data_IF_582989934403
#
_entry.id   IF_582989934403
#
_cell.length_a   1.000
_cell.length_b   1.000
_cell.length_c   1.000
_cell.angle_alpha   90.00
_cell.angle_beta   90.00
_cell.angle_gamma   90.00
#
_symmetry.space_group_name_H-M   'P 1'
#
loop_
_entity.id
_entity.type
_entity.pdbx_description
1 polymer ?
#
# COMPACT_ATOMS: atom_id res chain seq x y z
N UNK A 1 -12.47 12.15 2.19
CA UNK A 1 -11.75 11.26 1.09
C UNK A 1 -11.22 9.79 2.12
N UNK A 2 -11.58 8.80 1.05
CA UNK A 2 -10.46 7.61 1.53
C UNK A 2 -9.71 6.94 0.95
N UNK A 3 -8.32 6.49 1.38
CA UNK A 3 -7.77 5.49 0.38
C UNK A 3 -7.60 4.19 0.25
N UNK A 4 -7.46 3.85 -0.83
CA UNK A 4 -7.15 2.14 -0.61
C UNK A 4 -6.11 1.98 -1.52
N UNK A 5 -5.45 1.17 -0.73
CA UNK A 5 -4.18 0.79 -1.54
C UNK A 5 -3.97 -1.25 -1.92
N UNK A 6 -3.72 -0.87 -2.99
CA UNK A 6 -3.80 -2.67 -3.57
C UNK A 6 -2.66 -3.13 -4.22
N UNK A 7 -1.90 -3.61 -4.45
CA UNK A 7 -0.75 -4.67 -4.62
C UNK A 7 -1.12 -5.78 -5.89
N UNK A 8 -2.11 -6.36 -5.74
CA UNK A 8 -2.67 -7.45 -6.27
C UNK A 8 -4.17 -7.22 -7.15
N UNK A 9 -4.47 -7.99 -8.09
CA UNK A 9 -5.10 -8.11 -8.70
C UNK A 9 -6.16 -8.66 -7.83
N UNK A 10 -5.90 -9.55 -7.37
CA UNK A 10 -7.07 -10.27 -6.26
C UNK A 10 -8.02 -8.80 -4.92
N UNK A 11 -6.72 -8.49 -4.68
CA UNK A 11 -6.61 -7.01 -4.00
C UNK A 11 -8.09 -6.21 -4.34
N UNK A 12 -7.58 -5.44 -5.71
CA UNK A 12 -8.68 -4.47 -6.32
C UNK A 12 -9.92 -5.19 -6.40
N UNK A 13 -10.10 -6.75 -7.03
CA UNK A 13 -11.64 -7.45 -6.81
C UNK A 13 -12.04 -7.11 -5.12
N UNK A 14 -11.22 -7.27 -3.86
CA UNK A 14 -12.07 -6.97 -2.94
C UNK A 14 -11.93 -5.25 -2.65
N UNK A 15 -11.12 -4.89 -3.04
CA UNK A 15 -11.06 -3.12 -3.12
C UNK A 15 -12.84 -2.37 -3.17
N UNK A 16 -12.85 -3.31 -5.02
CA UNK A 16 -14.25 -2.97 -5.58
C UNK A 16 -15.38 -3.39 -4.58
N UNK A 17 -15.57 -4.10 -3.92
CA UNK A 17 -16.59 -4.39 -3.18
C UNK A 17 -16.60 -3.85 -1.40
N UNK A 18 -15.54 -3.49 -1.09
CA UNK A 18 -15.40 -2.27 -0.45
C UNK A 18 -16.22 -1.32 -0.74
N UNK A 19 -15.43 -0.83 -1.72
CA UNK A 19 -16.49 0.59 -2.84
C UNK A 19 -18.07 0.52 -2.86
N UNK A 20 -18.20 -0.21 -3.23
CA UNK A 20 -19.86 -0.81 -3.07
C UNK A 20 -20.54 -0.80 -1.91
N UNK A 21 -19.66 -1.36 -0.88
CA UNK A 21 -20.28 -0.95 0.66
C UNK A 21 -20.50 0.27 1.31
N UNK A 22 -19.99 1.11 0.60
CA UNK A 22 -19.97 2.57 0.91
C UNK A 22 -19.99 3.73 -0.20
N UNK A 23 -21.30 3.56 -0.49
CA UNK A 23 -21.71 4.33 -1.50
C UNK A 23 -21.89 5.65 -1.30
N UNK A 24 -21.58 6.27 -0.30
CA UNK A 24 -21.41 8.17 -0.17
C UNK A 24 -20.34 7.97 0.06
N UNK A 25 -19.38 7.04 0.00
CA UNK A 25 -17.66 7.97 0.35
C UNK A 25 -16.95 7.57 -0.89
N UNK A 26 -15.85 8.81 -1.01
CA UNK A 26 -15.09 9.25 -2.32
C UNK A 26 -13.37 8.30 -1.72
N UNK A 27 -12.88 7.51 -2.84
CA UNK A 27 -12.28 6.86 -2.88
C UNK A 27 -10.79 7.21 -3.41
N UNK A 28 -9.75 7.53 -3.03
CA UNK A 28 -8.19 7.44 -3.59
C UNK A 28 -7.66 6.12 -3.73
N UNK A 29 -7.69 5.50 -5.42
CA UNK A 29 -6.61 4.32 -5.37
C UNK A 29 -5.79 4.47 -5.72
N UNK A 30 -4.96 3.23 -4.95
CA UNK A 30 -3.27 3.23 -5.18
C UNK A 30 -3.19 1.79 -5.63
N UNK A 31 -2.45 1.59 -7.04
CA UNK A 31 -1.99 0.04 -7.36
C UNK A 31 -0.40 0.16 -7.19
N UNK A 32 -0.13 -0.49 -6.83
CA UNK A 32 1.59 -0.93 -6.65
C UNK A 32 1.54 -2.01 -7.62
N UNK A 33 2.75 -1.65 -8.07
CA UNK A 33 3.37 -3.25 -9.15
C UNK A 33 4.87 -3.12 -9.36
N UNK A 34 5.53 -4.20 -9.12
CA UNK A 34 6.67 -4.37 -9.94
C UNK A 34 6.83 -4.73 -11.20
N UNK A 35 5.85 -5.25 -12.05
CA UNK A 35 6.12 -5.47 -13.12
C UNK A 35 4.42 -5.22 -13.49
N UNK A 36 4.46 -4.33 -15.24
CA UNK A 36 3.16 -3.59 -15.49
C UNK A 36 2.43 -4.32 -16.59
N UNK A 37 2.04 -6.07 -16.54
CA UNK A 37 2.03 -7.22 -17.45
C UNK A 37 0.17 -6.41 -17.97
N UNK A 38 -0.47 -6.80 -19.38
CA UNK A 38 -1.79 -6.49 -19.50
C UNK A 38 -2.54 -6.98 -18.02
N UNK A 39 -2.68 -7.69 -17.30
CA UNK A 39 -3.73 -8.23 -16.16
C UNK A 39 -3.08 -6.53 -15.16
N UNK A 40 -2.00 -6.65 -15.18
CA UNK A 40 -2.12 -5.75 -13.78
C UNK A 40 -2.29 -4.08 -14.30
N UNK A 41 -2.32 -4.39 -15.34
CA UNK A 41 -2.84 -2.74 -16.26
C UNK A 41 -4.87 -2.65 -16.07
N UNK A 42 -4.94 -3.67 -16.86
CA UNK A 42 -6.63 -4.62 -16.64
C UNK A 42 -7.25 -4.26 -15.28
N UNK A 43 -6.46 -5.19 -14.03
CA UNK A 43 -6.86 -4.47 -12.82
C UNK A 43 -6.83 -3.06 -12.05
N UNK A 44 -5.33 -2.45 -12.73
CA UNK A 44 -5.23 -0.67 -12.44
C UNK A 44 -6.68 -0.22 -13.10
N UNK A 45 -7.21 -0.02 -13.96
CA UNK A 45 -8.00 -0.10 -14.69
C UNK A 45 -9.27 -0.04 -14.03
N UNK A 46 -9.68 -1.02 -13.54
CA UNK A 46 -10.81 -1.57 -12.77
C UNK A 46 -10.80 -1.23 -11.77
N UNK A 47 -10.01 -0.47 -10.75
CA UNK A 47 -9.78 0.57 -9.42
C UNK A 47 -10.18 1.71 -9.74
N UNK A 48 -9.71 2.01 -10.80
CA UNK A 48 -9.70 3.58 -11.56
C UNK A 48 -11.21 3.88 -11.74
N UNK A 49 -12.11 2.86 -12.42
CA UNK A 49 -13.27 2.77 -12.71
C UNK A 49 -14.22 3.19 -11.37
N UNK A 50 -13.79 2.69 -10.18
CA UNK A 50 -14.50 2.89 -9.19
C UNK A 50 -13.95 3.89 -7.81
N UNK A 51 -13.19 4.43 -8.35
CA UNK A 51 -12.76 5.56 -7.55
C UNK A 51 -12.89 7.00 -8.02
N UNK A 52 -12.95 8.37 -7.49
CA UNK A 52 -12.87 9.43 -7.61
C UNK A 52 -11.54 10.12 -8.53
N UNK A 53 -10.48 9.77 -8.02
CA UNK A 53 -9.09 9.20 -8.53
C UNK A 53 -8.08 8.19 -8.59
N UNK A 54 -7.28 7.60 -9.22
CA UNK A 54 -6.61 7.11 -8.96
C UNK A 54 -4.74 7.12 -9.59
N UNK A 55 -3.73 6.87 -8.72
CA UNK A 55 -2.31 6.67 -9.33
C UNK A 55 -2.11 5.12 -8.86
N UNK A 56 -1.34 4.85 -10.64
CA UNK A 56 -0.07 3.73 -10.41
C UNK A 56 1.17 3.93 -10.05
N UNK A 57 1.47 3.29 -9.53
CA UNK A 57 3.16 3.30 -8.52
C UNK A 57 3.49 1.73 -8.98
N UNK A 58 4.74 2.10 -9.98
CA UNK A 58 5.92 1.39 -10.19
C UNK A 58 7.15 0.88 -8.89
N UNK A 59 6.74 -0.09 -8.45
CA UNK A 59 7.79 -0.15 -7.37
C UNK A 59 9.33 -0.53 -8.09
N UNK A 60 9.25 -1.11 -9.28
CA UNK A 60 10.66 -1.67 -9.93
C UNK A 60 10.59 -3.42 -9.44
N UNK A 61 10.80 -4.18 -10.77
CA UNK A 61 10.96 -5.14 -10.72
C UNK A 61 12.90 -5.04 -9.92
N UNK A 62 13.08 -6.00 -9.08
CA UNK A 62 14.31 -6.58 -8.64
C UNK A 62 15.44 -5.44 -8.41
N UNK A 63 14.96 -4.40 -8.28
CA UNK A 63 15.98 -3.04 -7.66
C UNK A 63 16.54 -3.58 -6.52
N UNK A 64 18.33 -2.67 -6.49
CA UNK A 64 18.71 -3.40 -5.39
C UNK A 64 19.62 -1.59 -5.32
N UNK A 65 19.95 -2.20 -4.09
CA UNK A 65 20.97 -0.63 -3.47
C UNK A 65 20.34 0.86 -3.62
N UNK A 66 21.01 1.43 -4.76
CA UNK A 66 20.60 2.65 -4.45
C UNK A 66 19.53 3.05 -5.61
N UNK A 67 19.56 2.55 -6.81
CA UNK A 67 17.92 2.50 -7.57
C UNK A 67 17.11 1.96 -6.65
N UNK A 68 16.74 1.32 -5.94
CA UNK A 68 16.10 1.10 -4.91
C UNK A 68 15.40 2.03 -3.97
N UNK A 69 16.45 3.13 -3.17
CA UNK A 69 16.40 4.34 -2.49
C UNK A 69 16.00 5.35 -3.44
N UNK A 70 16.28 5.47 -4.53
CA UNK A 70 16.25 6.13 -4.93
C UNK A 70 14.51 6.51 -5.51
N UNK A 71 14.35 4.78 -5.95
CA UNK A 71 12.54 5.30 -6.51
C UNK A 71 11.61 5.27 -4.97
N UNK A 72 11.89 4.87 -3.63
CA UNK A 72 11.30 5.28 -2.34
C UNK A 72 11.10 6.69 -2.45
N UNK A 73 12.58 7.29 -2.65
CA UNK A 73 12.89 8.90 -2.39
C UNK A 73 11.69 9.49 -3.64
N UNK A 74 11.53 9.21 -4.37
CA UNK A 74 10.58 9.55 -5.80
C UNK A 74 9.34 9.22 -5.43
N UNK A 75 8.73 8.01 -4.89
CA UNK A 75 7.16 7.88 -4.49
C UNK A 75 7.24 9.10 -3.78
N UNK A 76 7.58 9.58 -2.55
CA UNK A 76 7.30 10.53 -1.62
C UNK A 76 7.09 12.08 -2.85
N UNK A 77 7.58 11.79 -3.73
CA UNK A 77 7.29 13.54 -4.74
C UNK A 77 5.71 13.19 -5.67
N UNK A 78 6.03 11.86 -5.72
CA UNK A 78 4.25 11.14 -6.28
C UNK A 78 3.04 11.26 -5.50
N UNK A 79 3.02 11.36 -4.45
CA UNK A 79 1.65 12.00 -3.27
C UNK A 79 1.27 12.83 -4.06
N UNK A 80 0.55 12.64 -3.89
CA UNK A 80 -0.56 14.53 -4.12
C UNK A 80 -1.48 14.43 -3.23
N UNK A 81 -1.93 13.58 -2.78
CA UNK A 81 -3.02 13.77 -1.59
C UNK A 81 -2.35 13.19 -0.29
N UNK A 82 -2.52 14.36 0.65
CA UNK A 82 -1.62 14.50 1.74
C UNK A 82 -2.69 14.03 2.97
N UNK A 83 -3.58 13.91 3.24
CA UNK A 83 -5.19 13.51 4.15
C UNK A 83 -6.08 12.49 3.55
N UNK A 84 -6.55 11.81 4.79
CA UNK A 84 -7.74 11.02 4.14
C UNK A 84 -8.46 10.79 6.10
N UNK A 85 -9.74 10.69 5.45
CA UNK A 85 -10.69 9.81 6.78
C UNK A 85 -10.23 8.65 7.40
N UNK A 86 -10.65 7.61 6.17
CA UNK A 86 -10.22 5.96 6.45
C UNK A 86 -9.18 5.84 5.52
N UNK A 87 -8.26 4.32 5.56
CA UNK A 87 -7.46 4.03 4.76
C UNK A 87 -7.91 2.41 4.76
N UNK A 88 -8.03 2.02 3.69
CA UNK A 88 -7.79 0.46 3.54
C UNK A 88 -6.59 -0.58 2.86
N UNK A 89 -6.04 -1.24 3.52
CA UNK A 89 -4.82 -2.14 3.18
C UNK A 89 -5.07 -3.22 3.94
N UNK A 90 -4.82 -4.58 2.87
CA UNK A 90 -4.38 -6.06 2.95
C UNK A 90 -2.98 -5.88 3.49
N UNK A 91 -2.02 -5.76 3.04
CA UNK A 91 -0.50 -6.39 3.31
C UNK A 91 0.30 -5.27 3.97
N UNK A 92 0.36 -5.51 5.06
CA UNK A 92 0.63 -4.77 6.24
C UNK A 92 2.33 -4.95 6.41
N UNK A 93 3.39 -5.80 5.44
CA UNK A 93 4.38 -6.15 5.47
C UNK A 93 5.11 -5.45 4.19
N UNK A 94 4.47 -4.50 3.52
CA UNK A 94 5.12 -4.19 2.25
C UNK A 94 5.16 -2.72 2.52
N UNK A 95 6.77 -2.63 2.56
CA UNK A 95 7.78 -1.41 3.18
C UNK A 95 6.79 -0.32 1.75
N UNK A 96 6.49 -0.51 0.64
CA UNK A 96 6.07 0.49 -0.02
C UNK A 96 4.70 0.73 0.38
N UNK A 97 3.80 0.13 1.06
CA UNK A 97 2.94 0.70 1.60
C UNK A 97 2.91 1.08 3.03
N UNK A 98 3.67 0.88 3.46
CA UNK A 98 4.12 1.31 4.92
C UNK A 98 4.71 3.10 4.88
N UNK A 99 6.25 3.00 3.65
CA UNK A 99 6.08 4.10 3.38
C UNK A 99 5.19 5.59 2.20
N UNK A 100 4.25 4.66 1.61
CA UNK A 100 3.21 5.53 1.51
C UNK A 100 2.18 6.11 2.55
N UNK A 101 2.03 5.26 3.45
CA UNK A 101 1.24 5.57 4.80
C UNK A 101 1.73 6.54 5.51
N UNK A 102 3.38 6.37 5.61
CA UNK A 102 4.18 7.38 6.50
C UNK A 102 4.41 9.29 6.06
N UNK A 103 3.58 8.90 5.10
CA UNK A 103 3.85 10.27 4.35
C UNK A 103 2.48 11.24 3.69
N UNK A 104 1.46 10.33 4.83
CA UNK A 104 -0.04 11.06 4.45
C UNK A 104 -0.54 10.90 5.88
N UNK A 105 -1.72 11.70 5.95
CA UNK A 105 -2.16 11.62 7.14
C UNK A 105 -3.49 10.79 6.94
N UNK A 106 -3.85 10.14 8.31
CA UNK A 106 -5.31 9.17 8.33
C UNK A 106 -5.67 9.38 9.48
N UNK A 107 -7.00 8.98 9.05
CA UNK A 107 -8.03 9.40 10.82
C UNK A 107 -8.11 7.65 11.21
N UNK A 108 -8.90 6.65 10.30
CA UNK A 108 -8.84 5.59 10.48
C UNK A 108 -7.92 4.56 9.65
N UNK A 109 -7.95 3.34 10.00
CA UNK A 109 -6.97 2.32 9.33
C UNK A 109 -7.63 1.11 9.60
N UNK A 110 -8.25 0.58 8.36
CA UNK A 110 -8.87 -0.58 8.19
C UNK A 110 -8.36 -1.56 7.28
N UNK A 111 -8.26 -3.43 7.97
CA UNK A 111 -7.38 -3.82 7.34
C UNK A 111 -8.26 -4.93 6.50
N UNK A 112 -7.98 -5.42 5.37
CA UNK A 112 -8.97 -6.83 4.58
C UNK A 112 -7.84 -8.10 4.32
N UNK A 113 -8.72 -9.13 4.41
CA UNK A 113 -7.72 -10.30 3.90
C UNK A 113 -7.70 -10.25 2.67
N UNK A 114 -6.49 -10.34 2.08
CA UNK A 114 -6.09 -10.62 0.57
C UNK A 114 -5.73 -11.61 0.42
N UNK A 115 -6.19 -12.88 0.96
CA UNK A 115 -5.49 -14.56 0.57
C UNK A 115 -5.47 -15.30 2.24
N UNK A 116 -5.25 -16.68 1.77
CA UNK A 116 -5.09 -17.99 2.55
C UNK A 116 -3.89 -17.24 3.96
N UNK A 117 -2.87 -16.53 3.40
CA UNK A 117 -2.15 -16.59 4.78
C UNK A 117 -3.03 -15.65 5.69
N UNK A 118 -3.83 -14.96 5.35
CA UNK A 118 -4.55 -14.38 6.56
C UNK A 118 -5.19 -15.55 7.81
N UNK A 119 -5.67 -16.39 7.72
CA UNK A 119 -5.78 -18.20 7.97
C UNK A 119 -4.93 -18.35 9.12
N UNK A 120 -3.61 -18.63 8.74
CA UNK A 120 -2.77 -19.21 9.25
C UNK A 120 -2.37 -17.89 10.50
N UNK A 121 -2.03 -18.74 11.58
CA UNK A 121 -1.71 -17.82 12.89
C UNK A 121 -0.24 -17.33 12.94
N UNK A 122 0.61 -17.53 11.52
CA UNK A 122 2.36 -17.28 11.47
C UNK A 122 2.23 -15.70 12.13
N UNK A 123 2.90 -15.53 13.25
CA UNK A 123 3.72 -14.11 13.37
C UNK A 123 5.20 -14.19 12.53
N UNK A 124 5.44 -15.21 11.76
CA UNK A 124 6.37 -14.73 10.44
C UNK A 124 6.51 -13.53 9.83
N UNK A 125 4.88 -14.07 9.38
CA UNK A 125 4.60 -13.25 8.06
C UNK A 125 4.63 -12.00 8.36
N UNK A 126 4.37 -11.81 9.71
CA UNK A 126 3.83 -10.09 10.78
C UNK A 126 5.81 -9.65 10.66
N UNK A 127 6.93 -10.19 10.27
CA UNK A 127 8.11 -9.95 10.42
C UNK A 127 8.72 -9.28 9.88
N UNK A 128 9.21 -8.08 10.00
CA UNK A 128 10.34 -7.14 9.46
C UNK A 128 11.25 -7.57 9.57
N UNK A 129 12.68 -7.51 8.45
CA UNK A 129 14.07 -7.82 9.29
C UNK A 129 14.50 -6.96 10.24
N UNK A 130 15.14 -7.66 10.98
CA UNK A 130 15.60 -6.91 12.55
C UNK A 130 17.00 -6.64 12.36
N UNK A 131 17.47 -5.99 10.75
CA UNK A 131 19.08 -5.66 10.76
C UNK A 131 19.20 -4.09 10.78
N UNK A 132 20.44 -3.89 11.30
CA UNK A 132 21.07 -2.26 11.06
C UNK A 132 20.62 -1.86 9.77
N UNK A 133 21.08 -2.50 8.70
CA UNK A 133 20.55 -1.73 7.33
C UNK A 133 19.06 -1.88 6.99
N UNK A 134 18.28 -2.47 7.23
CA UNK A 134 17.19 -2.33 7.00
C UNK A 134 16.36 -1.27 7.88
N UNK A 135 16.99 -1.34 9.48
CA UNK A 135 16.60 0.00 10.02
C UNK A 135 17.21 1.21 9.30
N UNK A 136 17.91 1.45 8.99
CA UNK A 136 19.10 2.58 7.89
C UNK A 136 18.15 2.96 7.30
N UNK A 137 17.42 2.25 6.41
CA UNK A 137 16.81 2.13 5.04
C UNK A 137 15.39 3.28 5.44
N UNK A 138 15.22 2.29 6.83
CA UNK A 138 13.56 2.75 6.91
C UNK A 138 13.48 4.60 7.38
N UNK A 139 15.22 5.02 8.43
CA UNK A 139 15.39 6.37 8.43
C UNK A 139 15.26 7.16 7.74
N UNK A 140 16.22 6.79 6.66
CA UNK A 140 16.53 7.53 5.39
C UNK A 140 15.50 7.91 4.73
N UNK A 141 14.35 6.62 4.75
CA UNK A 141 13.20 6.71 3.55
C UNK A 141 11.82 7.83 4.81
N UNK A 142 12.40 8.49 5.77
CA UNK A 142 11.33 8.55 6.90
C UNK A 142 10.11 7.73 6.95
N UNK A 143 10.16 6.64 6.77
CA UNK A 143 9.24 5.41 6.89
C UNK A 143 8.68 5.09 8.78
N UNK A 144 7.86 5.84 8.91
CA UNK A 144 7.64 6.06 10.38
C UNK A 144 6.33 4.98 10.80
N UNK A 145 5.98 4.05 10.27
CA UNK A 145 5.25 3.00 10.02
C UNK A 145 6.04 1.74 10.25
N UNK A 146 5.49 0.61 11.04
CA UNK A 146 6.17 -0.25 10.88
C UNK A 146 4.67 -2.07 11.20
N UNK A 147 5.72 -2.70 10.86
CA UNK A 147 3.92 -4.31 11.01
C UNK A 147 3.76 -3.78 12.20
N UNK A 148 4.50 -3.85 13.49
CA UNK A 148 4.03 -3.43 14.86
C UNK A 148 3.17 -2.27 15.09
N UNK A 149 3.98 -1.27 14.41
CA UNK A 149 3.03 -0.29 14.94
C UNK A 149 1.54 0.02 14.47
N UNK A 150 1.53 -0.63 13.19
CA UNK A 150 -0.05 -0.28 12.58
C UNK A 150 -0.87 -1.63 13.49
N UNK A 151 -0.52 -2.83 13.91
CA UNK A 151 -1.63 -3.64 14.73
C UNK A 151 -1.12 -3.62 15.84
N UNK A 152 -0.65 -2.15 16.51
CA UNK A 152 -1.28 -1.65 18.23
C UNK A 152 -2.10 -0.68 18.33
N UNK A 153 -2.31 0.22 16.99
CA UNK A 153 -3.10 1.33 16.88
C UNK A 153 -4.57 0.96 16.68
#
# INVERSE_FOLDING_TARGET
MNLILCCTPLQVLIARKIIELHPNEQFFGVMFGGVWDKKRTLYASKLAEVCSDSMNIDTGKDLKGFDFLKLMRQLKNKITHKGFDKVFLANLNSLWLQTYLSHVSFKELYTFDDGSDNIFPHPNLLREPDTFKYKLIKAFIGDKYSVNKLFKK
#
